data_IF_597477088061
#
_entry.id   IF_597477088061
#
_cell.length_a   1.000
_cell.length_b   1.000
_cell.length_c   1.000
_cell.angle_alpha   90.00
_cell.angle_beta   90.00
_cell.angle_gamma   90.00
#
_symmetry.space_group_name_H-M   'P 1'
#
loop_
_entity.id
_entity.type
_entity.pdbx_description
1 polymer ?
#
# COMPACT_ATOMS: atom_id res chain seq x y z
N UNK A 1 1.09 -4.09 -8.00
CA UNK A 1 1.36 -4.61 -7.09
C UNK A 1 2.33 -4.27 -6.14
N UNK A 2 3.14 -3.52 -5.05
CA UNK A 2 4.11 -3.60 -4.86
C UNK A 2 5.21 -4.32 -4.14
N UNK A 3 6.06 -4.74 -4.74
CA UNK A 3 7.12 -5.75 -4.51
C UNK A 3 7.89 -5.82 -2.79
N UNK A 4 7.50 -6.95 -2.32
CA UNK A 4 8.45 -7.21 -1.08
C UNK A 4 9.17 -8.18 -0.91
N UNK A 5 9.62 -9.13 -1.81
CA UNK A 5 10.64 -9.97 -1.85
C UNK A 5 11.58 -9.62 -1.05
N UNK A 6 12.08 -11.11 -0.32
CA UNK A 6 13.19 -10.56 0.16
C UNK A 6 14.39 -10.86 -0.51
N UNK A 7 15.51 -10.18 0.55
CA UNK A 7 16.94 -10.52 -0.49
C UNK A 7 17.53 -11.78 -0.15
N UNK A 8 17.37 -12.17 -1.59
CA UNK A 8 17.76 -13.82 -1.05
C UNK A 8 19.17 -14.12 -1.86
N UNK A 9 19.68 -13.12 -2.21
CA UNK A 9 21.61 -12.59 -3.01
C UNK A 9 22.57 -14.02 -2.77
N UNK A 10 22.06 -13.67 -0.93
CA UNK A 10 23.16 -14.86 -0.21
C UNK A 10 22.79 -16.01 -0.84
N UNK A 11 21.19 -16.31 -1.27
CA UNK A 11 20.94 -17.71 -1.22
C UNK A 11 21.20 -18.25 -2.87
N UNK A 12 21.17 -17.67 -3.82
CA UNK A 12 21.13 -17.38 -4.99
C UNK A 12 22.89 -16.89 -5.87
N UNK A 13 23.88 -16.58 -4.72
CA UNK A 13 25.18 -16.54 -4.77
C UNK A 13 25.08 -14.86 -5.96
N UNK A 14 24.30 -14.20 -5.93
CA UNK A 14 24.30 -13.14 -6.82
C UNK A 14 24.37 -11.81 -5.63
N UNK A 15 24.91 -10.61 -6.43
CA UNK A 15 25.43 -9.46 -5.90
C UNK A 15 24.49 -8.83 -5.18
N UNK A 16 24.44 -8.81 -3.75
CA UNK A 16 23.68 -7.95 -2.61
C UNK A 16 23.00 -6.76 -3.39
N UNK A 17 23.96 -5.87 -3.81
CA UNK A 17 24.00 -4.88 -4.32
C UNK A 17 23.02 -4.32 -5.31
N UNK A 18 22.55 -5.58 -6.48
CA UNK A 18 21.70 -6.07 -7.39
C UNK A 18 20.45 -5.74 -6.92
N UNK A 19 20.37 -6.28 -5.33
CA UNK A 19 19.03 -6.41 -5.09
C UNK A 19 18.00 -4.75 -5.07
N UNK A 20 16.91 -4.71 -5.06
CA UNK A 20 15.91 -3.56 -4.88
C UNK A 20 15.14 -3.86 -4.58
N UNK A 21 14.84 -3.21 -3.17
CA UNK A 21 13.63 -2.92 -2.14
C UNK A 21 12.26 -2.24 -2.85
N UNK A 22 11.43 -2.78 -3.79
CA UNK A 22 10.91 -1.83 -3.92
C UNK A 22 9.89 -0.84 -2.98
N UNK A 23 9.95 -1.39 -2.34
CA UNK A 23 9.28 -0.67 -0.74
C UNK A 23 10.11 0.07 -0.49
N UNK A 24 11.62 0.01 -0.35
CA UNK A 24 12.18 1.55 0.00
C UNK A 24 12.43 2.47 -1.03
N UNK A 25 11.96 2.20 -2.53
CA UNK A 25 12.18 3.20 -3.24
C UNK A 25 10.31 4.03 -3.45
N UNK A 26 9.34 2.92 -3.37
CA UNK A 26 7.96 3.52 -3.02
C UNK A 26 8.12 4.86 -1.62
N UNK A 27 8.67 4.38 -0.70
CA UNK A 27 8.25 4.95 0.54
C UNK A 27 9.30 6.66 0.45
N UNK A 28 10.01 6.23 -0.35
CA UNK A 28 10.89 7.45 -0.33
C UNK A 28 10.48 8.55 -1.33
N UNK A 29 9.34 8.56 -1.90
CA UNK A 29 8.39 9.06 -2.95
C UNK A 29 7.10 8.98 -3.01
N UNK A 30 6.34 8.54 -2.76
CA UNK A 30 5.10 7.85 -2.70
C UNK A 30 4.19 8.54 -3.58
N UNK A 31 4.31 9.60 -3.82
CA UNK A 31 3.44 10.48 -5.02
C UNK A 31 3.91 9.91 -6.27
N UNK A 32 5.26 10.24 -6.42
CA UNK A 32 5.81 10.23 -7.71
C UNK A 32 5.96 8.51 -7.98
N UNK A 33 6.09 7.37 -7.14
CA UNK A 33 6.15 6.33 -7.53
C UNK A 33 4.26 5.64 -7.97
N UNK A 34 3.66 6.19 -7.09
CA UNK A 34 2.37 5.95 -7.83
C UNK A 34 1.85 6.52 -8.72
N UNK A 35 2.22 8.21 -9.04
CA UNK A 35 1.85 8.33 -10.73
C UNK A 35 2.60 7.94 -11.09
N UNK A 36 3.97 7.21 -11.21
CA UNK A 36 4.35 6.61 -12.40
C UNK A 36 3.78 5.32 -12.68
N UNK A 37 3.51 4.51 -11.10
CA UNK A 37 2.85 3.41 -11.85
C UNK A 37 1.06 3.36 -11.75
N UNK A 38 1.11 3.85 -11.81
CA UNK A 38 -0.69 4.60 -11.92
C UNK A 38 -1.20 5.84 -12.74
N UNK A 39 -0.30 5.90 -13.86
CA UNK A 39 -1.00 7.37 -14.33
C UNK A 39 -2.10 7.50 -15.12
N UNK A 40 -2.87 6.28 -15.02
CA UNK A 40 -3.72 7.04 -16.40
C UNK A 40 -4.85 6.20 -15.33
N UNK A 41 -6.26 6.36 -15.48
CA UNK A 41 -8.06 5.92 -14.42
C UNK A 41 -7.86 4.29 -14.78
N UNK A 42 -7.65 3.73 -16.10
CA UNK A 42 -7.71 2.78 -16.28
C UNK A 42 -6.57 1.69 -16.03
N UNK A 43 -5.35 2.14 -15.18
CA UNK A 43 -4.69 1.39 -14.59
C UNK A 43 -4.60 1.19 -12.95
N UNK A 44 -5.68 2.28 -12.42
CA UNK A 44 -5.92 2.06 -11.36
C UNK A 44 -6.68 1.26 -10.63
N UNK A 45 -5.99 0.17 -9.40
CA UNK A 45 -6.89 -0.61 -8.86
C UNK A 45 -7.50 -0.66 -8.11
N UNK A 46 -8.81 -1.23 -7.67
CA UNK A 46 -10.45 -0.93 -7.57
C UNK A 46 -9.72 -0.81 -6.18
N UNK A 47 -9.08 -1.57 -5.42
CA UNK A 47 -8.83 -1.62 -4.12
C UNK A 47 -7.64 -1.37 -4.04
N UNK A 48 -7.03 -0.71 -2.47
CA UNK A 48 -5.68 -0.74 -1.87
C UNK A 48 -5.73 -0.91 -0.26
N UNK A 49 -5.14 -1.59 -0.33
CA UNK A 49 -5.03 -2.30 0.91
C UNK A 49 -3.28 -2.02 1.54
N UNK A 50 -3.16 -1.18 2.84
CA UNK A 50 -1.67 -0.67 3.11
C UNK A 50 -2.02 -0.53 4.54
N UNK A 51 -0.87 -0.28 5.84
CA UNK A 51 -0.71 -0.14 6.74
C UNK A 51 -1.29 1.21 7.18
N UNK A 52 -2.00 1.86 8.15
CA UNK A 52 -2.25 2.76 8.54
C UNK A 52 -1.22 3.76 8.50
N UNK A 53 -0.10 3.17 8.74
CA UNK A 53 1.50 4.30 8.54
C UNK A 53 1.25 4.81 7.17
N UNK A 54 0.99 4.57 6.66
CA UNK A 54 1.23 5.01 5.07
C UNK A 54 0.39 6.26 5.00
N UNK A 55 -0.64 6.33 5.63
CA UNK A 55 -1.42 8.14 5.63
C UNK A 55 -1.20 8.75 6.29
N UNK A 56 -0.95 7.66 7.91
CA UNK A 56 -0.39 8.66 9.44
C UNK A 56 0.82 9.11 9.19
N UNK A 57 1.21 8.52 8.28
CA UNK A 57 3.21 9.60 8.34
C UNK A 57 3.39 10.78 8.05
N UNK A 58 4.30 11.54 8.93
CA UNK A 58 4.53 13.29 9.13
C UNK A 58 4.49 13.98 7.51
N UNK A 59 5.68 12.56 6.92
CA UNK A 59 6.57 13.36 5.58
C UNK A 59 5.25 13.33 4.61
N UNK A 60 4.72 12.23 4.36
CA UNK A 60 4.05 11.97 3.25
C UNK A 60 2.46 11.70 3.29
N UNK A 61 1.76 11.00 4.11
CA UNK A 61 0.67 10.47 4.43
C UNK A 61 -0.09 11.12 4.21
N UNK A 62 0.14 12.61 4.33
CA UNK A 62 -1.34 13.91 3.72
C UNK A 62 -0.93 13.92 2.38
N UNK A 63 0.17 13.73 1.73
CA UNK A 63 0.17 13.59 0.23
C UNK A 63 -0.92 12.27 -0.62
N UNK A 64 -0.64 11.41 0.12
CA UNK A 64 -1.22 10.35 -0.57
C UNK A 64 -2.39 9.92 0.01
N UNK A 65 -3.18 10.10 1.20
CA UNK A 65 -4.39 10.86 1.21
C UNK A 65 -5.30 11.56 0.26
N UNK A 66 -4.21 12.70 -0.02
CA UNK A 66 -4.63 13.85 -1.12
C UNK A 66 -4.84 13.42 -2.68
N UNK A 67 -3.87 12.33 -3.11
CA UNK A 67 -3.77 11.67 -3.82
C UNK A 67 -4.85 10.52 -4.39
N UNK A 68 -5.10 9.48 -2.83
CA UNK A 68 -6.50 8.73 -3.15
C UNK A 68 -7.39 9.62 -3.60
N UNK A 69 -8.38 10.81 -2.44
CA UNK A 69 -9.40 11.41 -2.53
C UNK A 69 -9.86 11.85 -4.09
N UNK A 70 -8.47 12.84 -4.89
CA UNK A 70 -8.34 13.17 -6.00
C UNK A 70 -8.73 12.31 -6.92
N UNK A 71 -8.74 10.60 -6.71
CA UNK A 71 -9.20 9.82 -7.56
C UNK A 71 -10.06 8.82 -7.19
N UNK A 72 -11.29 9.16 -6.52
CA UNK A 72 -12.39 8.79 -5.47
C UNK A 72 -12.14 7.35 -4.73
N UNK A 73 -10.99 7.56 -4.11
CA UNK A 73 -10.90 6.31 -2.75
C UNK A 73 -11.71 7.03 -1.97
N UNK A 74 -12.77 6.10 -1.48
CA UNK A 74 -12.81 5.98 0.06
C UNK A 74 -12.36 4.78 0.71
N UNK A 75 -12.23 4.76 2.69
CA UNK A 75 -12.18 3.93 2.97
C UNK A 75 -13.30 3.26 2.90
N UNK A 76 -12.76 1.73 3.06
CA UNK A 76 -14.24 0.88 2.98
C UNK A 76 -14.39 -0.35 4.30
N UNK A 77 -12.80 -0.32 4.65
CA UNK A 77 -13.01 -1.66 5.68
C UNK A 77 -11.50 -1.15 6.62
N UNK A 78 -11.52 -1.58 7.73
CA UNK A 78 -10.07 -1.66 8.83
C UNK A 78 -9.96 -2.80 9.44
N UNK A 79 -8.96 -3.54 9.42
CA UNK A 79 -8.57 -4.84 9.65
C UNK A 79 -7.41 -4.52 10.59
N UNK A 80 -7.59 -5.40 11.71
CA UNK A 80 -6.24 -5.11 12.56
C UNK A 80 -5.48 -6.60 12.54
N UNK A 81 -4.46 -6.12 12.16
CA UNK A 81 -3.10 -6.82 11.77
C UNK A 81 -2.50 -7.30 13.52
N UNK A 82 -2.55 -8.36 13.72
CA UNK A 82 -2.45 -9.09 15.22
C UNK A 82 -0.64 -9.48 15.09
N UNK A 83 0.19 -9.20 14.37
CA UNK A 83 1.69 -8.85 14.65
C UNK A 83 2.35 -8.14 15.34
N UNK A 84 3.51 -8.34 16.03
CA UNK A 84 4.60 -7.33 16.82
C UNK A 84 4.69 -6.74 15.73
N UNK A 85 5.27 -5.27 15.45
CA UNK A 85 5.28 -4.50 14.94
C UNK A 85 6.77 -4.46 15.18
N UNK A 86 7.31 -5.10 13.75
CA UNK A 86 8.67 -5.59 13.87
C UNK A 86 9.57 -4.60 12.63
N UNK A 87 8.82 -3.87 12.45
CA UNK A 87 9.41 -2.54 11.35
C UNK A 87 8.64 -1.32 10.72
N UNK A 88 9.15 -0.48 10.89
CA UNK A 88 8.47 1.23 10.60
C UNK A 88 7.57 1.13 9.70
N UNK A 89 7.50 0.45 8.42
CA UNK A 89 6.49 0.39 7.83
C UNK A 89 5.05 -0.07 8.16
N UNK A 90 5.01 -1.24 9.13
CA UNK A 90 4.27 -1.38 9.67
C UNK A 90 3.23 -1.04 10.72
N UNK A 91 1.83 -1.04 10.91
CA UNK A 91 1.07 -0.95 11.96
C UNK A 91 -0.09 -1.22 12.47
N UNK A 92 -0.43 -1.32 13.70
CA UNK A 92 -1.33 -2.43 13.96
C UNK A 92 -2.73 -2.53 13.41
N UNK A 93 -2.74 -1.78 11.90
CA UNK A 93 -4.25 -1.60 11.67
C UNK A 93 -3.89 -1.49 10.00
N UNK A 94 -4.50 -2.68 8.93
CA UNK A 94 -4.73 -2.52 7.58
C UNK A 94 -5.48 -1.55 7.67
N UNK A 95 -5.76 -0.53 6.73
CA UNK A 95 -6.83 0.34 6.20
C UNK A 95 -7.02 0.33 4.09
N UNK A 96 -8.09 -0.47 3.92
CA UNK A 96 -8.58 -0.72 2.29
C UNK A 96 -9.57 0.75 1.89
N UNK A 97 -8.84 0.86 1.10
CA UNK A 97 -9.56 2.23 -0.12
C UNK A 97 -9.61 1.64 -0.79
N UNK A 98 -11.07 1.98 -0.84
CA UNK A 98 -12.25 1.76 -1.99
C UNK A 98 -12.26 2.75 -3.29
N UNK A 99 -12.40 1.99 -4.38
CA UNK A 99 -12.87 3.02 -5.66
C UNK A 99 -14.02 3.10 -5.47
N UNK A 100 -15.27 4.56 -5.72
CA UNK A 100 -16.29 4.77 -6.21
C UNK A 100 -17.02 3.79 -6.51
N UNK A 101 -18.47 3.12 -6.06
CA UNK A 101 -18.48 2.08 -6.60
C UNK A 101 -18.07 0.61 -6.35
N UNK A 102 -17.54 0.24 -5.63
CA UNK A 102 -17.27 -1.21 -5.09
C UNK A 102 -17.94 -1.35 -3.85
N UNK A 103 -18.56 -2.23 -4.38
CA UNK A 103 -19.62 -3.17 -2.92
C UNK A 103 -18.76 -3.90 -2.15
N UNK A 104 -18.18 -4.43 -1.17
CA UNK A 104 -17.69 -5.48 -0.41
C UNK A 104 -19.27 -5.48 0.35
N UNK A 105 -20.02 -6.69 -0.26
CA UNK A 105 -21.02 -7.60 0.50
C UNK A 105 -20.86 -8.71 1.38
N UNK A 106 -19.92 -8.45 2.19
CA UNK A 106 -19.41 -9.06 2.98
C UNK A 106 -20.24 -9.56 4.66
N UNK A 107 -21.59 -8.26 4.40
CA UNK A 107 -22.54 -8.02 5.76
C UNK A 107 -23.76 -9.32 4.82
N UNK A 108 -24.25 -9.69 3.56
CA UNK A 108 -25.34 -10.18 3.12
C UNK A 108 -24.88 -11.86 3.15
N UNK A 109 -23.87 -12.13 3.16
CA UNK A 109 -23.44 -13.56 3.12
C UNK A 109 -23.51 -14.63 4.50
N UNK A 110 -23.24 -13.97 5.30
CA UNK A 110 -23.47 -14.30 6.78
C UNK A 110 -24.39 -14.15 7.90
N UNK A 111 -25.78 -14.85 7.56
CA UNK A 111 -26.92 -15.15 8.12
C UNK A 111 -27.52 -16.86 7.70
#
# INVERSE_FOLDING_TARGET
MLSCDPDLSAWHGTDPRTYVDEADAFYKDPIRWLNSNYPDSHTLPQHIAMFTELTQNADYGQAVMQWLRARNYSICMEIFHSHIISHYRHSRHIVMWCAEGWNLDLAEKGM
#
